data_IF_658524738665
#
_entry.id   IF_658524738665
#
_cell.length_a   1.000
_cell.length_b   1.000
_cell.length_c   1.000
_cell.angle_alpha   90.00
_cell.angle_beta   90.00
_cell.angle_gamma   90.00
#
_symmetry.space_group_name_H-M   'P 1'
#
loop_
_entity.id
_entity.type
_entity.pdbx_description
1 polymer ?
#
# COMPACT_ATOMS: atom_id res chain seq x y z
N UNK A 1 9.43 5.37 -2.05
CA UNK A 1 8.16 6.63 -1.37
C UNK A 1 7.87 6.42 -0.11
N UNK A 2 8.58 7.31 0.56
CA UNK A 2 8.04 7.44 1.85
C UNK A 2 6.73 7.27 2.15
N UNK A 3 5.65 6.61 2.67
CA UNK A 3 4.23 7.36 3.12
C UNK A 3 4.13 8.46 4.10
N UNK A 4 3.27 9.26 3.15
CA UNK A 4 3.52 10.75 3.35
C UNK A 4 2.56 10.55 4.92
N UNK A 5 3.73 11.45 5.67
CA UNK A 5 3.44 11.68 7.46
C UNK A 5 1.92 12.04 7.15
N UNK A 6 0.97 11.60 8.16
CA UNK A 6 -0.12 12.05 7.95
C UNK A 6 -0.21 13.62 8.98
N UNK A 7 -0.90 14.53 8.72
CA UNK A 7 -0.84 15.44 10.07
C UNK A 7 -1.51 15.00 11.74
N UNK A 8 -1.78 13.84 11.17
CA UNK A 8 -2.21 13.27 13.08
C UNK A 8 -0.91 12.65 13.33
N UNK A 9 -0.23 12.22 12.32
CA UNK A 9 1.31 11.41 12.76
C UNK A 9 1.62 12.17 12.96
N UNK A 10 2.29 13.63 12.51
CA UNK A 10 2.72 14.97 13.02
C UNK A 10 2.86 15.34 14.50
N UNK A 11 1.67 15.13 14.84
CA UNK A 11 0.75 15.96 15.81
C UNK A 11 1.18 14.80 17.06
N UNK A 12 0.90 13.56 16.57
CA UNK A 12 1.30 12.63 17.90
C UNK A 12 2.55 12.50 18.36
N UNK A 13 3.59 12.68 16.87
CA UNK A 13 5.26 12.79 17.18
C UNK A 13 5.38 13.96 18.14
N UNK A 14 4.96 15.54 17.52
CA UNK A 14 5.01 16.56 18.39
C UNK A 14 5.07 16.53 19.69
N UNK A 15 3.81 15.60 20.29
CA UNK A 15 3.51 15.66 21.56
C UNK A 15 4.65 14.43 22.41
N UNK A 16 4.68 13.58 21.47
CA UNK A 16 5.55 12.55 22.15
C UNK A 16 6.85 13.22 22.28
N UNK A 17 7.54 13.92 21.93
CA UNK A 17 8.91 14.77 21.76
C UNK A 17 8.36 15.95 22.80
N UNK A 18 7.81 16.36 22.90
CA UNK A 18 7.27 17.10 24.10
C UNK A 18 7.26 16.81 25.37
N UNK A 19 6.74 15.53 25.15
CA UNK A 19 6.39 14.82 26.85
C UNK A 19 7.70 14.59 26.79
N UNK A 20 8.81 13.64 26.45
CA UNK A 20 10.12 13.10 26.47
C UNK A 20 10.52 14.20 26.54
N UNK A 21 10.99 15.39 26.37
CA UNK A 21 11.81 16.53 25.92
C UNK A 21 12.85 16.44 25.55
N UNK A 22 12.42 15.82 24.23
CA UNK A 22 13.29 15.58 22.86
C UNK A 22 12.76 16.51 21.70
N UNK A 23 13.48 16.56 20.80
CA UNK A 23 13.17 17.11 19.84
C UNK A 23 12.64 15.53 18.73
N UNK A 24 12.04 16.08 17.40
CA UNK A 24 11.05 15.35 16.92
C UNK A 24 11.64 14.29 15.97
N UNK A 25 13.16 15.10 16.02
CA UNK A 25 13.89 14.35 14.74
C UNK A 25 14.90 13.11 16.13
N UNK A 26 14.73 13.14 17.21
CA UNK A 26 15.29 12.01 18.00
C UNK A 26 14.58 11.39 18.88
N UNK A 27 13.13 11.98 18.46
CA UNK A 27 12.00 10.51 18.45
C UNK A 27 12.12 9.87 17.51
N UNK A 28 11.76 10.51 16.19
CA UNK A 28 11.62 9.18 15.20
C UNK A 28 13.20 8.50 14.96
N UNK A 29 14.02 9.20 15.29
CA UNK A 29 15.17 7.99 15.27
C UNK A 29 15.15 7.22 16.41
N UNK A 30 14.91 7.16 17.54
CA UNK A 30 14.43 6.38 18.44
C UNK A 30 13.42 5.20 17.99
N UNK A 31 12.47 5.79 17.43
CA UNK A 31 11.38 4.28 17.02
C UNK A 31 11.85 4.23 15.77
N UNK A 32 13.24 4.43 14.84
CA UNK A 32 13.38 3.73 14.35
C UNK A 32 14.60 2.54 14.62
N UNK A 33 15.28 3.16 15.77
CA UNK A 33 16.41 2.09 16.50
C UNK A 33 15.46 0.87 17.04
N UNK A 34 14.23 1.25 17.29
CA UNK A 34 13.43 0.26 18.29
C UNK A 34 12.52 -0.66 17.28
N UNK A 35 11.88 -0.55 16.21
CA UNK A 35 11.32 -0.86 14.92
C UNK A 35 12.44 -1.91 14.59
N UNK A 36 13.84 -1.50 13.77
CA UNK A 36 15.03 -2.33 13.78
C UNK A 36 15.15 -3.77 15.04
N UNK A 37 15.04 -3.25 15.87
CA UNK A 37 15.44 -4.13 17.24
C UNK A 37 13.81 -5.21 17.31
N UNK A 38 13.03 -4.83 16.72
CA UNK A 38 11.80 -6.00 16.63
C UNK A 38 12.04 -6.79 15.77
N UNK A 39 12.20 -6.27 14.60
CA UNK A 39 12.40 -6.81 13.25
C UNK A 39 13.65 -7.81 13.54
N UNK A 40 14.72 -7.44 13.37
CA UNK A 40 15.23 -8.10 14.14
C UNK A 40 15.47 -9.29 15.29
N UNK A 41 14.82 -8.98 16.24
CA UNK A 41 14.11 -10.01 17.06
C UNK A 41 13.45 -11.14 16.88
N UNK A 42 12.29 -10.88 15.52
CA UNK A 42 11.33 -11.56 15.11
C UNK A 42 11.85 -12.10 13.41
N UNK A 43 12.78 -12.10 13.68
CA UNK A 43 14.00 -12.92 12.50
C UNK A 43 13.46 -14.09 12.61
N UNK A 44 12.90 -14.92 11.43
CA UNK A 44 12.71 -16.54 11.64
C UNK A 44 14.19 -17.37 12.08
N UNK A 45 15.53 -16.97 11.13
CA UNK A 45 16.42 -18.10 11.09
C UNK A 45 17.57 -17.30 11.87
N UNK A 46 18.39 -18.24 12.49
CA UNK A 46 19.72 -17.73 13.07
C UNK A 46 20.62 -17.31 12.76
N UNK A 47 21.39 -16.15 12.62
CA UNK A 47 22.14 -15.22 12.54
C UNK A 47 23.69 -15.91 13.44
N UNK A 48 24.45 -16.21 12.34
CA UNK A 48 26.04 -17.22 12.51
C UNK A 48 27.18 -16.75 12.16
N UNK A 49 27.98 -16.55 12.48
CA UNK A 49 29.15 -16.51 11.60
C UNK A 49 29.64 -18.05 10.77
N UNK A 50 29.87 -17.51 10.13
CA UNK A 50 30.77 -19.08 9.08
C UNK A 50 32.22 -18.54 8.67
N UNK A 51 32.79 -19.62 9.93
CA UNK A 51 34.86 -19.16 9.95
C UNK A 51 35.21 -20.00 8.25
N UNK A 52 34.50 -20.84 7.87
CA UNK A 52 35.17 -21.69 6.15
C UNK A 52 34.53 -20.37 5.65
N UNK A 53 33.62 -19.55 5.42
CA UNK A 53 33.48 -18.75 3.90
C UNK A 53 33.70 -17.14 4.79
N UNK A 54 34.30 -17.12 5.65
CA UNK A 54 34.65 -15.49 6.64
C UNK A 54 33.63 -14.55 6.82
N UNK A 55 32.45 -15.36 6.94
CA UNK A 55 31.44 -13.86 6.53
C UNK A 55 29.97 -14.84 7.43
N UNK A 56 29.03 -13.39 8.07
CA UNK A 56 27.98 -13.75 8.46
C UNK A 56 27.03 -14.12 7.50
N UNK A 57 26.09 -15.08 8.24
CA UNK A 57 24.72 -15.56 7.26
C UNK A 57 23.45 -15.54 7.79
N UNK A 58 22.90 -15.25 7.17
CA UNK A 58 21.57 -15.92 7.85
C UNK A 58 20.51 -16.84 6.46
N UNK A 59 19.27 -17.00 6.55
CA UNK A 59 18.20 -17.23 6.09
C UNK A 59 16.90 -16.22 5.73
N UNK A 60 16.78 -15.55 4.66
CA UNK A 60 15.54 -14.99 4.05
C UNK A 60 14.36 -15.89 3.66
N UNK A 61 13.02 -15.51 4.09
CA UNK A 61 12.06 -16.36 3.66
C UNK A 61 11.68 -16.06 2.41
N UNK A 62 11.43 -16.92 1.34
CA UNK A 62 11.37 -17.08 -0.42
C UNK A 62 10.66 -18.45 -1.08
N UNK A 63 9.38 -17.44 -1.09
CA UNK A 63 8.03 -18.50 -1.15
C UNK A 63 8.53 -19.36 -2.78
N UNK A 64 9.36 -18.65 -3.45
CA UNK A 64 9.32 -19.27 -4.92
C UNK A 64 10.64 -20.68 -4.54
N UNK A 65 11.60 -20.77 -3.54
CA UNK A 65 11.84 -22.11 -3.41
C UNK A 65 11.71 -22.98 -2.84
N UNK A 66 12.23 -24.31 -2.82
CA UNK A 66 11.65 -25.56 -2.38
C UNK A 66 11.40 -25.66 -0.85
N UNK A 67 12.20 -25.03 -0.05
CA UNK A 67 12.54 -24.74 1.07
C UNK A 67 12.20 -24.18 1.79
N UNK A 68 10.95 -23.04 0.82
CA UNK A 68 10.84 -21.87 1.31
C UNK A 68 11.49 -20.46 2.26
N UNK A 69 13.13 -20.31 1.75
CA UNK A 69 13.97 -19.84 2.31
C UNK A 69 14.97 -19.79 1.16
N UNK A 70 15.93 -18.66 1.00
CA UNK A 70 17.25 -18.67 0.42
C UNK A 70 18.08 -18.04 1.31
N UNK A 71 19.40 -18.07 1.10
CA UNK A 71 20.42 -18.08 1.84
C UNK A 71 20.84 -16.26 1.15
N UNK A 72 21.44 -15.55 2.94
CA UNK A 72 22.42 -14.40 2.46
C UNK A 72 23.30 -14.55 3.37
N UNK A 73 24.19 -13.94 2.69
CA UNK A 73 25.86 -13.45 3.21
C UNK A 73 26.20 -12.26 3.43
N UNK A 74 26.73 -11.84 4.33
CA UNK A 74 27.67 -10.39 4.00
C UNK A 74 29.07 -10.38 4.89
N UNK A 75 30.29 -9.55 4.66
CA UNK A 75 31.13 -9.64 5.21
C UNK A 75 31.15 -9.18 7.01
N UNK A 76 30.64 -8.45 6.66
CA UNK A 76 29.90 -7.83 8.55
C UNK A 76 28.90 -7.92 9.14
N UNK A 77 28.28 -8.15 9.85
CA UNK A 77 27.34 -8.64 11.11
C UNK A 77 25.84 -7.35 10.74
N UNK A 78 27.04 -5.96 11.26
CA UNK A 78 25.72 -4.97 10.69
C UNK A 78 24.98 -4.89 9.14
N UNK A 79 25.95 -5.05 7.76
CA UNK A 79 25.31 -5.42 6.94
C UNK A 79 24.32 -6.14 6.54
N UNK A 80 24.26 -7.46 7.42
CA UNK A 80 23.58 -8.41 6.97
C UNK A 80 22.31 -7.82 7.81
N UNK A 81 22.48 -7.59 9.03
CA UNK A 81 21.13 -7.06 9.98
C UNK A 81 20.76 -5.76 8.98
N UNK A 82 21.30 -4.67 8.41
CA UNK A 82 20.52 -3.94 7.24
C UNK A 82 19.88 -4.44 6.17
N UNK A 83 20.34 -5.74 6.11
CA UNK A 83 19.74 -6.00 4.65
C UNK A 83 18.77 -6.66 5.22
N UNK A 84 18.23 -7.51 6.43
CA UNK A 84 17.08 -8.28 6.37
C UNK A 84 16.24 -6.97 7.37
N UNK A 85 16.74 -6.22 8.11
CA UNK A 85 15.44 -5.37 7.86
C UNK A 85 15.05 -4.77 6.73
N UNK A 86 15.74 -4.32 5.65
CA UNK A 86 15.52 -3.99 4.64
C UNK A 86 14.22 -4.56 3.49
N UNK A 87 14.69 -6.29 3.72
CA UNK A 87 13.61 -7.16 3.27
C UNK A 87 12.64 -7.15 3.86
N UNK A 88 12.36 -7.21 5.32
CA UNK A 88 11.00 -6.92 5.83
C UNK A 88 10.15 -5.44 5.91
N UNK A 89 11.27 -4.62 5.44
CA UNK A 89 10.27 -3.59 5.33
C UNK A 89 10.04 -3.61 3.97
N UNK A 90 10.75 -3.84 3.21
CA UNK A 90 9.73 -3.96 1.96
C UNK A 90 9.17 -5.03 1.64
N UNK A 91 8.70 -5.88 2.29
CA UNK A 91 7.91 -7.17 2.17
C UNK A 91 6.97 -6.58 2.73
N UNK A 92 6.73 -5.82 3.94
CA UNK A 92 5.44 -5.39 4.77
C UNK A 92 5.28 -3.81 3.90
N UNK A 93 5.91 -3.04 3.20
CA UNK A 93 5.40 -2.26 2.31
C UNK A 93 4.59 -3.01 0.99
N UNK A 94 4.93 -4.12 0.50
CA UNK A 94 4.07 -5.14 -0.41
C UNK A 94 2.88 -4.88 -0.01
N UNK A 95 3.16 -6.20 1.31
CA UNK A 95 1.93 -6.51 1.56
C UNK A 95 0.80 -5.33 1.98
N UNK A 96 1.07 -3.91 2.69
CA UNK A 96 0.56 -2.97 3.00
C UNK A 96 -0.36 -2.98 1.48
N UNK A 97 0.70 -2.86 0.25
CA UNK A 97 0.21 -2.07 -0.78
C UNK A 97 -1.16 -3.27 -1.38
N UNK A 98 -1.00 -4.34 -1.09
CA UNK A 98 -1.78 -5.50 -1.54
C UNK A 98 -3.44 -5.29 -0.97
N UNK A 99 -3.50 -4.64 0.48
CA UNK A 99 -4.12 -4.39 0.82
C UNK A 99 -4.83 -3.16 1.11
N UNK A 100 -4.50 -2.51 0.64
CA UNK A 100 -5.32 -1.09 0.26
C UNK A 100 -6.65 -1.04 -0.62
N UNK A 101 -7.24 -0.27 0.39
CA UNK A 101 -9.05 -0.65 -0.56
C UNK A 101 -9.52 0.63 -1.24
N UNK A 102 -10.58 0.36 -1.91
CA UNK A 102 -10.85 0.89 -2.91
C UNK A 102 -10.87 2.40 -2.68
N UNK A 103 -11.47 2.74 -1.30
CA UNK A 103 -11.54 4.07 -1.13
C UNK A 103 -10.06 5.19 -1.05
N UNK A 104 -9.46 4.22 -0.01
CA UNK A 104 -7.85 4.41 -0.28
C UNK A 104 -7.41 4.92 -1.51
N UNK A 105 -7.62 3.86 -2.41
CA UNK A 105 -6.65 3.97 -3.82
C UNK A 105 -7.29 5.45 -4.50
N UNK A 106 -8.88 5.20 -4.57
CA UNK A 106 -9.40 6.28 -4.57
C UNK A 106 -8.73 7.87 -4.40
N UNK A 107 -8.75 8.06 -3.35
CA UNK A 107 -8.19 9.31 -2.69
C UNK A 107 -6.87 9.56 -3.22
N UNK A 108 -5.52 8.67 -3.32
CA UNK A 108 -4.32 8.24 -4.06
C UNK A 108 -4.65 8.51 -5.41
N UNK A 109 -5.50 8.01 -5.98
CA UNK A 109 -5.46 8.55 -7.70
C UNK A 109 -5.96 10.10 -8.14
N UNK A 110 -6.84 10.70 -6.99
CA UNK A 110 -7.72 11.57 -7.32
C UNK A 110 -6.79 12.69 -7.07
N UNK A 111 -5.71 12.59 -6.28
CA UNK A 111 -4.77 13.22 -5.63
C UNK A 111 -3.25 13.29 -7.34
N UNK A 112 -2.80 12.55 -7.46
CA UNK A 112 -2.45 11.86 -8.88
C UNK A 112 -3.01 12.54 -10.10
N UNK A 113 -4.44 12.57 -10.28
CA UNK A 113 -4.80 13.17 -11.26
C UNK A 113 -4.56 14.43 -11.53
N UNK A 114 -4.70 15.17 -10.05
CA UNK A 114 -4.67 16.71 -9.42
C UNK A 114 -3.18 16.80 -9.85
N UNK A 115 -2.23 16.22 -9.32
CA UNK A 115 -0.81 17.46 -8.95
C UNK A 115 -0.04 16.61 -10.42
N UNK A 116 -0.30 15.27 -10.52
CA UNK A 116 0.43 14.79 -11.80
C UNK A 116 0.14 14.91 -13.05
N UNK A 117 -0.73 15.06 -13.66
CA UNK A 117 -1.37 15.20 -15.01
C UNK A 117 -2.04 16.70 -15.31
N UNK A 118 -2.43 16.59 -16.59
CA UNK A 118 -3.10 17.98 -17.50
C UNK A 118 -4.31 17.72 -17.24
N UNK A 119 -5.10 17.16 -16.37
CA UNK A 119 -6.51 16.99 -16.31
C UNK A 119 -7.27 18.28 -15.73
N UNK A 120 -8.27 18.78 -16.75
CA UNK A 120 -8.99 20.16 -15.71
C UNK A 120 -9.04 20.25 -14.56
N UNK A 121 -9.23 21.14 -13.69
CA UNK A 121 -10.25 20.91 -12.26
C UNK A 121 -11.58 20.78 -12.58
N UNK A 122 -12.25 21.24 -13.62
CA UNK A 122 -13.79 20.75 -13.78
C UNK A 122 -13.99 19.25 -14.07
N UNK A 123 -12.68 18.76 -14.68
CA UNK A 123 -12.87 16.84 -15.02
C UNK A 123 -12.74 16.25 -13.40
N UNK A 124 -11.79 16.63 -12.84
CA UNK A 124 -11.47 16.40 -11.14
C UNK A 124 -13.11 16.29 -10.48
N UNK A 125 -13.59 17.67 -10.58
CA UNK A 125 -15.28 18.01 -9.93
C UNK A 125 -16.22 16.98 -10.10
N UNK A 126 -16.06 16.30 -11.49
CA UNK A 126 -16.88 15.26 -12.22
C UNK A 126 -16.72 14.17 -11.52
N UNK A 127 -14.97 13.43 -11.69
CA UNK A 127 -15.00 12.68 -10.54
C UNK A 127 -15.26 12.49 -9.29
N UNK A 128 -15.34 13.46 -8.91
CA UNK A 128 -15.62 13.44 -7.23
C UNK A 128 -17.29 13.23 -6.90
N UNK A 129 -17.59 13.99 -8.25
CA UNK A 129 -19.37 13.81 -8.06
C UNK A 129 -19.48 12.18 -8.58
N UNK A 130 -19.20 12.01 -9.79
CA UNK A 130 -19.57 10.78 -9.69
C UNK A 130 -19.32 9.49 -8.58
N UNK A 131 -17.70 9.49 -8.34
CA UNK A 131 -17.51 9.08 -6.76
C UNK A 131 -18.80 8.93 -5.73
N UNK A 132 -18.88 10.55 -5.27
CA UNK A 132 -19.75 10.76 -3.94
C UNK A 132 -21.35 9.91 -4.60
N UNK A 133 -21.48 10.08 -5.81
CA UNK A 133 -23.15 9.49 -6.32
C UNK A 133 -22.95 7.86 -5.95
N UNK A 134 -21.91 6.95 -6.66
CA UNK A 134 -22.40 5.84 -6.82
C UNK A 134 -21.48 5.09 -6.05
N UNK A 135 -20.30 5.45 -5.62
CA UNK A 135 -19.31 3.95 -4.76
C UNK A 135 -19.29 4.61 -3.04
N UNK A 136 -19.52 6.14 -3.14
CA UNK A 136 -19.50 6.46 -1.59
C UNK A 136 -20.58 6.06 -0.78
N UNK A 137 -20.19 5.38 0.27
CA UNK A 137 -20.94 4.45 1.91
C UNK A 137 -21.79 3.15 0.98
N UNK A 138 -20.82 2.82 0.09
CA UNK A 138 -20.62 0.82 -0.08
C UNK A 138 -20.28 0.29 -0.06
N UNK A 139 -20.39 -0.70 0.36
CA UNK A 139 -19.21 -1.81 0.89
C UNK A 139 -18.10 -2.08 -0.04
N UNK A 140 -18.59 -1.85 -1.57
CA UNK A 140 -17.38 -2.25 -2.19
C UNK A 140 -15.78 -0.90 -2.21
N UNK A 141 -15.87 0.39 -1.70
CA UNK A 141 -15.31 0.85 -1.22
C UNK A 141 -14.00 0.35 -0.03
N UNK A 142 -14.72 -0.23 0.42
CA UNK A 142 -14.41 -0.83 2.00
C UNK A 142 -13.29 -1.99 1.34
N UNK A 143 -13.63 -2.57 0.15
CA UNK A 143 -12.99 -3.93 0.08
C UNK A 143 -11.47 -3.71 -0.53
N UNK A 144 -10.38 -4.75 -0.14
CA UNK A 144 -9.20 -4.71 -0.94
C UNK A 144 -9.40 -4.45 -1.99
N UNK A 145 -8.49 -4.05 -3.26
CA UNK A 145 -8.29 -4.01 -4.47
C UNK A 145 -7.68 -5.28 -4.59
N UNK A 146 -7.35 -6.17 -4.16
CA UNK A 146 -6.52 -7.35 -4.77
C UNK A 146 -7.82 -8.13 -4.55
N UNK A 147 -9.17 -8.09 -4.10
CA UNK A 147 -10.13 -9.06 -3.73
C UNK A 147 -11.59 -8.77 -4.77
N UNK A 148 -11.83 -7.69 -5.49
CA UNK A 148 -12.61 -6.96 -6.15
C UNK A 148 -12.53 -7.69 -7.63
N UNK A 149 -13.38 -8.24 -8.18
CA UNK A 149 -13.43 -9.21 -9.18
C UNK A 149 -14.02 -8.72 -10.05
N UNK A 150 -13.96 -9.10 -11.11
CA UNK A 150 -15.09 -8.57 -12.48
C UNK A 150 -16.77 -8.91 -12.28
N UNK A 151 -16.86 -10.35 -11.74
CA UNK A 151 -18.57 -10.71 -10.90
C UNK A 151 -19.10 -9.22 -9.96
N UNK A 152 -18.05 -9.58 -8.84
CA UNK A 152 -18.47 -8.47 -7.96
C UNK A 152 -18.99 -7.01 -8.41
N UNK A 153 -17.68 -6.53 -9.82
CA UNK A 153 -18.20 -5.21 -10.43
C UNK A 153 -19.88 -5.50 -11.50
N UNK A 154 -20.01 -6.06 -11.42
CA UNK A 154 -21.27 -6.57 -12.35
C UNK A 154 -22.34 -6.50 -12.06
N UNK A 155 -22.20 -6.75 -10.56
CA UNK A 155 -23.47 -7.46 -9.70
C UNK A 155 -23.49 -5.69 -9.49
N UNK A 156 -22.37 -5.28 -8.68
CA UNK A 156 -22.32 -3.74 -8.19
C UNK A 156 -23.40 -2.83 -9.55
N UNK A 157 -22.96 -2.89 -10.43
CA UNK A 157 -23.49 -1.68 -11.92
C UNK A 157 -25.08 -2.35 -12.00
N UNK A 158 -24.91 -3.68 -11.89
CA UNK A 158 -26.70 -4.22 -12.03
C UNK A 158 -27.56 -3.78 -11.36
N UNK A 159 -27.30 -3.83 -9.69
CA UNK A 159 -27.83 -3.29 -8.81
C UNK A 159 -28.02 -1.56 -8.99
N UNK A 160 -27.15 -0.68 -9.24
CA UNK A 160 -27.02 0.58 -9.64
C UNK A 160 -27.94 0.36 -10.77
N UNK A 161 -28.33 -0.09 -11.63
CA UNK A 161 -29.10 0.29 -12.95
C UNK A 161 -30.55 -0.33 -12.65
N UNK A 162 -30.64 -0.95 -11.85
CA UNK A 162 -32.19 -1.62 -11.64
C UNK A 162 -32.76 -1.36 -10.30
N UNK A 163 -32.01 -1.35 -9.13
CA UNK A 163 -32.50 -0.67 -7.94
C UNK A 163 -32.68 0.78 -8.08
N UNK A 164 -30.80 1.32 -7.89
CA UNK A 164 -31.17 2.56 -8.25
C UNK A 164 -31.61 3.73 -9.01
N UNK A 165 -32.14 2.90 -10.36
CA UNK A 165 -32.46 3.59 -11.46
C UNK A 165 -31.79 4.63 -12.09
N UNK A 166 -29.95 4.19 -12.27
CA UNK A 166 -29.40 5.01 -12.95
C UNK A 166 -29.52 5.11 -14.04
N UNK A 167 -29.38 5.71 -14.94
CA UNK A 167 -29.58 6.03 -16.17
C UNK A 167 -28.00 5.12 -17.57
N UNK A 168 -28.05 4.57 -18.30
CA UNK A 168 -27.22 4.00 -18.77
C UNK A 168 -25.76 4.77 -18.70
N UNK A 169 -25.90 6.69 -18.96
CA UNK A 169 -24.54 7.09 -19.26
C UNK A 169 -24.21 7.16 -17.96
N UNK A 170 -24.84 7.53 -17.09
CA UNK A 170 -24.29 7.81 -15.37
C UNK A 170 -23.27 6.56 -15.28
N UNK A 171 -24.15 5.37 -15.23
CA UNK A 171 -23.08 4.01 -15.30
C UNK A 171 -21.90 3.77 -15.99
N UNK A 172 -22.17 4.34 -17.53
CA UNK A 172 -20.90 4.72 -18.03
C UNK A 172 -19.88 5.02 -17.44
N UNK A 173 -20.33 6.36 -17.26
CA UNK A 173 -19.33 7.42 -16.43
C UNK A 173 -19.06 7.30 -15.25
N UNK A 174 -19.43 6.40 -13.79
CA UNK A 174 -18.80 5.74 -13.11
C UNK A 174 -17.98 4.72 -13.28
N UNK A 175 -18.39 3.81 -14.17
CA UNK A 175 -17.43 3.15 -14.53
C UNK A 175 -15.83 3.18 -15.52
N UNK A 176 -16.40 4.16 -16.28
CA UNK A 176 -14.78 5.61 -16.22
C UNK A 176 -14.19 5.57 -14.98
N UNK A 177 -14.82 6.21 -14.35
CA UNK A 177 -14.12 6.30 -12.81
C UNK A 177 -13.42 5.57 -12.57
N UNK A 178 -14.22 4.13 -12.47
CA UNK A 178 -13.44 3.06 -11.67
C UNK A 178 -12.09 2.35 -12.49
N UNK A 179 -12.73 2.43 -13.66
CA UNK A 179 -11.62 1.87 -15.03
C UNK A 179 -10.08 2.97 -14.61
N UNK A 180 -10.13 4.02 -14.45
CA UNK A 180 -9.10 5.07 -14.12
C UNK A 180 -8.45 4.38 -12.85
N UNK A 181 -9.20 4.10 -11.71
CA UNK A 181 -8.71 4.16 -10.33
C UNK A 181 -7.83 2.47 -10.79
N UNK A 182 -8.68 1.74 -11.58
CA UNK A 182 -8.34 0.19 -11.40
C UNK A 182 -6.62 0.52 -12.72
N UNK A 183 -6.84 0.98 -13.60
CA UNK A 183 -5.33 1.13 -14.33
C UNK A 183 -4.31 1.95 -13.37
N UNK A 184 -4.40 2.80 -12.45
CA UNK A 184 -3.70 3.66 -11.56
C UNK A 184 -3.09 2.37 -10.79
N UNK A 185 -4.07 1.23 -10.12
CA UNK A 185 -3.52 0.39 -9.28
C UNK A 185 -2.82 -0.48 -10.31
N UNK A 186 -2.92 -1.12 -11.27
CA UNK A 186 -1.98 -1.58 -12.57
C UNK A 186 -0.82 -0.35 -12.50
N UNK A 187 -0.42 0.68 -12.85
CA UNK A 187 0.83 1.57 -13.07
C UNK A 187 1.84 1.43 -11.35
N UNK A 188 1.03 1.37 -9.96
CA UNK A 188 1.47 1.05 -8.55
C UNK A 188 2.00 -0.66 -8.41
N UNK A 189 1.37 -1.44 -9.53
CA UNK A 189 2.02 -2.81 -9.28
C UNK A 189 1.14 -3.33 -7.90
N UNK A 190 -0.30 -2.85 -7.97
CA UNK A 190 -1.20 -3.40 -7.03
C UNK A 190 -2.05 -4.73 -7.28
N UNK A 191 -2.04 -4.39 -8.25
CA UNK A 191 -3.01 -5.66 -9.12
C UNK A 191 -2.48 -5.80 -10.83
N UNK A 192 -2.56 -7.26 -11.05
CA UNK A 192 -1.85 -7.08 -12.28
C UNK A 192 -3.06 -7.52 -13.68
N UNK A 193 -3.97 -7.45 -13.16
CA UNK A 193 -5.52 -6.82 -14.65
C UNK A 193 -6.69 -6.02 -14.48
N UNK A 194 -7.03 -5.40 -14.90
CA UNK A 194 -8.05 -3.97 -14.34
C UNK A 194 -9.42 -4.99 -14.41
N UNK A 195 -9.81 -5.45 -13.31
CA UNK A 195 -11.60 -6.19 -13.26
C UNK A 195 -12.49 -5.34 -13.75
N UNK A 196 -12.78 -4.49 -14.34
CA UNK A 196 -13.64 -3.40 -14.57
C UNK A 196 -14.09 -3.98 -15.91
N UNK A 197 -15.74 -4.72 -16.16
CA UNK A 197 -15.70 -5.17 -17.44
C UNK A 197 -15.70 -4.35 -18.49
N UNK A 198 -15.47 -4.12 -19.66
CA UNK A 198 -15.44 -3.72 -21.16
C UNK A 198 -17.06 -3.47 -21.43
#
# INVERSE_FOLDING_TARGET
>A
MDNPVTFSDITLLNTLATCANMTTDEVFKDFKIMANKKILKNHKYEIYYSESEKSWRTYLPDETKPNKRRPVKRKSKENLEKEIIRFYIEKQKAENRQNVTLEELYAEWLLYKRDYTSVKAKTIQEYVSEWNRFFKDTELVKMKIGEIKPITLIRFFREATKDRQFTHKRVSNARSVLNGIMSYAIEEEIISHNPVPM
#
